data_IF_393097564654
#
_entry.id   IF_393097564654
#
_cell.length_a   1.000
_cell.length_b   1.000
_cell.length_c   1.000
_cell.angle_alpha   90.00
_cell.angle_beta   90.00
_cell.angle_gamma   90.00
#
_symmetry.space_group_name_H-M   'P 1'
#
loop_
_entity.id
_entity.type
_entity.pdbx_description
1 polymer ?
#
# COMPACT_ATOMS: atom_id res chain seq x y z
N UNK A 1 39.86 -9.39 -50.60
CA UNK A 1 39.68 -10.77 -51.07
C UNK A 1 38.74 -11.87 -50.80
N UNK A 2 36.67 -12.14 -50.52
CA UNK A 2 36.16 -13.05 -50.51
C UNK A 2 36.34 -13.56 -49.13
N UNK A 3 35.32 -12.80 -48.21
CA UNK A 3 33.71 -13.15 -48.54
C UNK A 3 33.36 -14.54 -47.87
N UNK A 4 31.80 -14.40 -47.04
CA UNK A 4 30.23 -15.63 -46.83
C UNK A 4 30.97 -16.81 -46.52
N UNK A 5 30.01 -17.52 -45.76
CA UNK A 5 28.57 -16.97 -44.76
C UNK A 5 28.33 -18.65 -44.13
N UNK A 6 26.96 -18.30 -43.46
CA UNK A 6 25.91 -18.94 -43.43
C UNK A 6 26.55 -20.60 -42.17
N UNK A 7 25.28 -20.67 -41.57
CA UNK A 7 23.96 -20.55 -41.09
C UNK A 7 23.34 -22.34 -40.12
N UNK A 8 22.96 -22.04 -39.02
CA UNK A 8 21.83 -22.80 -38.21
C UNK A 8 22.00 -24.17 -37.95
N UNK A 9 21.62 -24.60 -36.08
CA UNK A 9 20.91 -25.53 -35.79
C UNK A 9 20.66 -26.86 -36.18
N UNK A 10 20.45 -27.57 -35.20
CA UNK A 10 19.73 -28.68 -34.68
C UNK A 10 19.75 -28.55 -33.47
N UNK A 11 18.62 -28.80 -32.61
CA UNK A 11 17.91 -29.81 -31.36
C UNK A 11 17.25 -31.01 -31.66
N UNK A 12 17.14 -32.19 -31.50
CA UNK A 12 16.89 -32.20 -29.74
C UNK A 12 16.85 -33.90 -29.66
N UNK A 13 16.99 -33.98 -28.26
CA UNK A 13 16.65 -35.61 -27.99
C UNK A 13 15.50 -35.51 -26.48
N UNK A 14 14.54 -36.38 -27.07
CA UNK A 14 13.51 -36.62 -26.18
C UNK A 14 13.60 -38.14 -25.57
N UNK A 15 13.02 -38.47 -24.27
CA UNK A 15 12.36 -39.55 -23.66
C UNK A 15 13.39 -40.91 -23.66
N UNK A 16 13.92 -40.98 -22.29
CA UNK A 16 13.71 -42.59 -22.15
C UNK A 16 12.94 -42.84 -20.69
N UNK A 17 11.87 -43.80 -21.40
CA UNK A 17 10.93 -44.18 -19.94
C UNK A 17 11.56 -46.22 -20.08
N UNK A 18 11.76 -46.63 -18.91
CA UNK A 18 11.41 -48.11 -18.57
C UNK A 18 11.88 -48.35 -17.09
N UNK A 19 10.94 -49.12 -16.09
CA UNK A 19 10.41 -50.09 -15.58
C UNK A 19 11.48 -50.65 -15.50
N UNK A 20 12.05 -51.07 -14.17
CA UNK A 20 11.35 -51.93 -13.37
C UNK A 20 12.30 -52.56 -12.30
N UNK A 21 11.57 -52.70 -10.85
CA UNK A 21 11.05 -54.01 -10.30
C UNK A 21 10.68 -53.77 -8.78
N UNK A 22 9.50 -54.74 -8.98
CA UNK A 22 8.79 -54.84 -7.52
C UNK A 22 9.79 -56.22 -6.70
N UNK A 23 10.09 -56.09 -5.40
CA UNK A 23 10.07 -56.93 -4.50
C UNK A 23 9.39 -56.88 -3.37
N UNK A 24 8.70 -57.86 -3.05
CA UNK A 24 8.15 -58.35 -1.93
C UNK A 24 8.85 -58.83 -0.67
N UNK A 25 9.24 -58.50 0.40
CA UNK A 25 8.90 -59.07 1.42
C UNK A 25 8.56 -58.56 2.43
N UNK A 26 8.55 -59.82 3.53
CA UNK A 26 7.70 -60.04 4.48
C UNK A 26 7.41 -59.51 5.55
N UNK A 27 6.42 -59.41 6.44
CA UNK A 27 6.05 -59.08 7.91
C UNK A 27 7.05 -59.36 9.11
N UNK A 28 6.62 -58.25 9.74
CA UNK A 28 7.90 -58.56 11.11
C UNK A 28 7.53 -57.49 11.82
N UNK A 29 6.50 -56.98 12.62
CA UNK A 29 6.18 -56.01 13.93
C UNK A 29 7.20 -54.81 14.08
N UNK A 30 6.48 -53.41 14.29
CA UNK A 30 6.41 -53.11 15.86
C UNK A 30 7.59 -51.42 15.68
N UNK A 31 7.07 -50.52 14.66
CA UNK A 31 7.26 -49.19 14.93
C UNK A 31 6.23 -47.98 14.42
N UNK A 32 5.30 -47.94 14.89
CA UNK A 32 4.29 -46.87 14.18
C UNK A 32 4.37 -45.25 14.18
N UNK A 33 5.11 -45.19 13.48
CA UNK A 33 5.42 -44.05 12.88
C UNK A 33 3.84 -43.32 12.67
N UNK A 34 3.21 -42.50 13.09
CA UNK A 34 2.40 -41.50 12.91
C UNK A 34 2.18 -40.65 11.95
N UNK A 35 2.29 -41.25 10.50
CA UNK A 35 2.33 -40.25 9.50
C UNK A 35 0.85 -39.80 9.58
N UNK A 36 1.09 -38.36 9.60
CA UNK A 36 0.17 -37.34 9.20
C UNK A 36 -0.57 -37.44 8.14
N UNK A 37 -1.76 -37.79 7.98
CA UNK A 37 -2.12 -37.76 6.62
C UNK A 37 -3.56 -36.97 7.02
N UNK A 38 -3.02 -35.82 6.88
CA UNK A 38 -4.30 -34.50 6.57
C UNK A 38 -4.25 -34.18 5.26
N UNK A 39 -5.55 -34.64 4.68
CA UNK A 39 -6.25 -34.56 3.19
C UNK A 39 -5.55 -32.89 3.27
N UNK A 40 -4.64 -33.17 1.79
CA UNK A 40 -3.83 -32.06 1.11
C UNK A 40 -5.04 -30.49 0.64
N UNK A 41 -6.53 -30.83 0.62
CA UNK A 41 -7.25 -29.73 0.41
C UNK A 41 -7.01 -28.61 1.81
N UNK A 42 -7.03 -29.04 3.33
CA UNK A 42 -6.99 -28.59 4.51
C UNK A 42 -5.35 -28.44 4.59
N UNK A 43 -4.32 -28.27 4.02
CA UNK A 43 -3.07 -28.14 4.51
C UNK A 43 -2.99 -26.87 3.10
N UNK A 44 -3.43 -26.66 2.13
CA UNK A 44 -3.43 -25.60 1.56
C UNK A 44 -4.01 -24.47 1.94
N UNK A 45 -5.07 -24.12 3.14
CA UNK A 45 -5.69 -23.09 3.57
C UNK A 45 -4.92 -22.97 5.01
N UNK A 46 -4.29 -23.66 5.85
CA UNK A 46 -3.40 -23.68 6.80
C UNK A 46 -1.91 -22.99 6.19
N UNK A 47 -1.07 -23.30 5.42
CA UNK A 47 -0.21 -23.03 4.57
C UNK A 47 -0.13 -21.46 4.07
N UNK A 48 -1.30 -21.28 3.76
CA UNK A 48 -2.09 -19.60 3.22
C UNK A 48 -1.99 -18.57 4.13
N UNK A 49 -2.41 -19.63 5.59
CA UNK A 49 -2.66 -18.12 6.85
C UNK A 49 -1.55 -18.51 7.86
N UNK A 50 -0.45 -19.12 7.49
CA UNK A 50 0.93 -18.89 8.12
C UNK A 50 1.92 -17.77 8.07
N UNK A 51 1.10 -17.01 6.66
CA UNK A 51 1.88 -15.84 6.43
C UNK A 51 1.11 -14.55 6.78
N UNK A 52 0.00 -14.85 6.79
CA UNK A 52 -0.45 -13.26 7.09
C UNK A 52 -0.52 -13.18 9.08
N UNK A 53 -0.80 -11.93 9.00
CA UNK A 53 -0.79 -11.79 10.54
C UNK A 53 -1.90 -12.01 11.32
N UNK A 54 -2.02 -12.35 12.47
CA UNK A 54 -3.26 -13.02 13.50
C UNK A 54 -4.18 -12.10 13.53
N UNK A 55 -3.55 -10.34 13.22
CA UNK A 55 -4.79 -9.19 12.79
C UNK A 55 -5.42 -9.47 11.58
N UNK A 56 -4.34 -9.49 10.52
CA UNK A 56 -5.29 -10.37 9.04
C UNK A 56 -5.82 -11.34 8.86
N UNK A 57 -5.76 -12.10 9.64
CA UNK A 57 -6.49 -13.25 9.84
C UNK A 57 -7.32 -13.31 10.42
N UNK A 58 -7.57 -12.64 11.56
CA UNK A 58 -8.82 -12.26 12.12
C UNK A 58 -10.15 -11.65 11.57
N UNK A 59 -9.31 -10.65 10.42
CA UNK A 59 -10.21 -9.70 9.75
C UNK A 59 -10.37 -10.01 8.63
N UNK A 60 -9.75 -11.05 7.95
CA UNK A 60 -10.33 -12.11 7.12
C UNK A 60 -11.35 -13.05 7.81
N UNK A 61 -11.60 -13.75 9.06
CA UNK A 61 -12.53 -14.00 9.09
C UNK A 61 -13.76 -13.41 9.35
N UNK A 62 -13.63 -12.27 10.12
CA UNK A 62 -14.29 -11.05 10.36
C UNK A 62 -15.17 -11.38 8.79
N UNK A 63 -15.00 -11.28 8.00
CA UNK A 63 -15.55 -11.83 6.64
C UNK A 63 -16.55 -12.09 6.01
N UNK A 64 -16.17 -13.63 6.96
CA UNK A 64 -17.01 -14.87 7.08
C UNK A 64 -17.90 -14.61 7.62
N UNK A 65 -18.01 -13.61 8.39
CA UNK A 65 -19.58 -13.80 9.48
C UNK A 65 -20.73 -12.68 8.83
N UNK A 66 -21.87 -12.98 9.18
CA UNK A 66 -23.10 -11.99 8.75
C UNK A 66 -23.01 -10.80 9.37
N UNK A 67 -23.11 -9.65 8.09
CA UNK A 67 -23.59 -8.24 8.78
C UNK A 67 -24.91 -8.33 9.45
N UNK A 68 -25.07 -7.11 10.40
CA UNK A 68 -25.99 -6.89 11.17
C UNK A 68 -27.35 -6.68 9.76
N UNK A 69 -28.51 -7.29 10.08
CA UNK A 69 -29.38 -6.81 9.12
C UNK A 69 -29.62 -5.36 8.54
N UNK A 70 -30.10 -4.87 7.10
CA UNK A 70 -30.44 -3.89 7.26
C UNK A 70 -31.24 -3.25 7.71
N UNK A 71 -31.88 -1.78 7.95
CA UNK A 71 -32.81 -1.04 8.87
C UNK A 71 -34.24 -0.72 7.85
N UNK A 72 -35.12 -0.81 8.06
CA UNK A 72 -36.32 -0.88 7.43
C UNK A 72 -36.42 0.38 6.10
N UNK A 73 -35.29 1.08 6.51
CA UNK A 73 -35.05 2.53 5.15
C UNK A 73 -33.75 2.12 4.10
N UNK A 74 -33.29 0.76 4.32
CA UNK A 74 -32.40 0.20 3.40
C UNK A 74 -31.09 0.84 3.71
N UNK A 75 -31.19 1.63 5.28
CA UNK A 75 -29.78 1.96 5.33
C UNK A 75 -28.94 0.85 6.51
N UNK A 76 -27.66 1.75 6.74
CA UNK A 76 -26.91 1.10 8.29
C UNK A 76 -26.42 2.59 8.74
N UNK A 77 -26.14 2.08 10.25
CA UNK A 77 -25.04 2.46 11.34
C UNK A 77 -23.98 2.43 10.85
N UNK A 78 -23.14 4.03 10.88
CA UNK A 78 -21.80 3.20 11.25
C UNK A 78 -21.41 2.36 12.23
N UNK A 79 -22.19 1.86 13.06
CA UNK A 79 -21.82 0.94 14.24
C UNK A 79 -21.78 0.09 13.59
N UNK A 80 -23.07 -0.58 12.88
CA UNK A 80 -23.19 -1.82 12.42
C UNK A 80 -21.77 -1.94 11.41
N UNK A 81 -21.40 -1.65 11.16
CA UNK A 81 -19.70 -1.55 10.08
C UNK A 81 -18.20 -1.54 10.94
N UNK A 82 -18.95 -0.99 11.99
CA UNK A 82 -17.12 -1.07 13.05
C UNK A 82 -16.07 -1.62 13.46
N UNK A 83 -15.20 -2.10 13.43
CA UNK A 83 -14.37 -3.05 13.78
C UNK A 83 -12.88 -2.53 14.55
N UNK A 84 -13.18 -2.92 15.46
CA UNK A 84 -11.78 -2.97 16.58
C UNK A 84 -10.90 -3.85 16.36
N UNK A 85 -9.79 -3.96 16.51
CA UNK A 85 -8.80 -5.13 16.91
C UNK A 85 -7.32 -4.90 18.03
N UNK A 86 -7.63 -5.32 18.95
CA UNK A 86 -7.02 -5.21 19.87
C UNK A 86 -5.15 -5.29 19.69
N UNK A 87 -4.56 -4.79 19.64
CA UNK A 87 -2.94 -5.16 19.77
C UNK A 87 -2.05 -5.05 21.19
N UNK A 88 -2.03 -5.95 21.42
CA UNK A 88 -1.54 -6.13 22.97
C UNK A 88 -0.66 -6.70 23.04
N UNK A 89 0.35 -5.61 22.40
CA UNK A 89 1.66 -5.70 22.75
C UNK A 89 2.37 -5.95 23.85
N UNK A 90 2.44 -5.35 25.00
CA UNK A 90 2.37 -5.90 26.42
C UNK A 90 2.72 -7.17 26.96
N UNK A 91 1.36 -7.86 26.56
CA UNK A 91 1.18 -9.32 26.78
C UNK A 91 1.39 -10.58 25.76
N UNK A 92 1.21 -10.27 24.50
CA UNK A 92 1.41 -10.73 23.61
C UNK A 92 2.65 -10.95 22.85
N UNK A 93 3.86 -11.40 23.39
CA UNK A 93 4.92 -11.32 22.27
C UNK A 93 5.01 -11.65 21.06
N UNK A 94 4.49 -12.53 20.74
CA UNK A 94 4.72 -13.22 19.62
C UNK A 94 3.99 -11.83 18.53
N UNK A 95 2.67 -11.80 18.81
CA UNK A 95 2.22 -10.28 18.23
C UNK A 95 3.30 -9.20 18.02
N UNK A 96 3.89 -8.63 19.31
CA UNK A 96 4.95 -7.99 19.49
C UNK A 96 5.67 -7.98 18.84
N UNK A 97 6.89 -9.28 18.60
CA UNK A 97 7.67 -9.86 17.40
C UNK A 97 7.34 -9.83 16.14
N UNK A 98 5.97 -10.17 15.72
CA UNK A 98 5.73 -9.67 14.42
C UNK A 98 5.47 -8.39 14.16
N UNK A 99 5.45 -7.45 14.86
CA UNK A 99 5.66 -5.80 14.81
C UNK A 99 6.30 -4.83 15.27
N UNK A 100 7.30 -5.22 15.57
CA UNK A 100 8.64 -5.09 15.69
C UNK A 100 9.21 -4.48 14.49
N UNK A 101 10.13 -3.28 14.50
CA UNK A 101 10.80 -3.14 13.34
C UNK A 101 12.45 -3.33 13.71
N UNK A 102 13.36 -3.41 12.81
CA UNK A 102 14.83 -3.42 13.23
C UNK A 102 15.30 -2.41 14.13
N UNK A 103 14.51 -1.31 14.57
CA UNK A 103 14.86 -0.27 15.33
C UNK A 103 14.31 -0.13 16.64
N UNK A 104 13.49 -1.14 16.91
CA UNK A 104 12.62 -1.06 18.58
C UNK A 104 11.52 -0.29 18.66
N UNK A 105 10.61 -0.01 17.36
CA UNK A 105 9.71 0.84 16.73
C UNK A 105 8.25 -0.30 16.36
N UNK A 106 7.04 0.25 16.21
CA UNK A 106 6.00 -0.51 15.89
C UNK A 106 6.34 -0.31 14.13
N UNK A 107 6.35 -1.27 12.98
CA UNK A 107 6.62 -1.58 11.82
C UNK A 107 5.20 -0.79 11.24
N UNK A 108 5.71 0.36 10.86
CA UNK A 108 4.23 1.44 9.99
C UNK A 108 3.94 0.48 8.61
N UNK A 109 4.99 -0.21 8.46
CA UNK A 109 4.38 -0.79 6.97
C UNK A 109 3.94 -2.24 6.98
N UNK A 110 3.61 -2.67 8.38
CA UNK A 110 2.77 -3.58 8.57
C UNK A 110 1.36 -3.01 9.13
N UNK A 111 1.31 -2.53 9.64
CA UNK A 111 0.69 -1.54 10.35
C UNK A 111 -0.83 -1.06 8.91
N UNK A 112 0.25 -0.47 8.24
CA UNK A 112 -1.04 0.05 6.88
C UNK A 112 -1.56 -1.15 6.13
N UNK A 113 -0.61 -2.27 5.77
CA UNK A 113 -1.12 -3.33 5.06
C UNK A 113 -2.64 -3.63 6.23
N UNK A 114 -2.55 -3.89 7.45
CA UNK A 114 -3.61 -4.17 8.38
C UNK A 114 -4.54 -3.11 8.34
N UNK A 115 -4.01 -1.66 8.10
CA UNK A 115 -5.44 -0.57 7.81
C UNK A 115 -5.91 -1.39 6.77
N UNK A 116 -5.28 -1.28 5.45
CA UNK A 116 -5.94 -1.64 4.14
C UNK A 116 -7.26 -3.10 4.18
N UNK A 117 -6.57 -3.78 5.21
CA UNK A 117 -7.51 -4.73 5.55
C UNK A 117 -8.72 -4.95 6.57
N UNK A 118 -8.17 -3.87 7.50
CA UNK A 118 -9.71 -3.01 8.27
C UNK A 118 -10.60 -2.50 7.68
N UNK A 119 -10.10 -1.80 6.58
CA UNK A 119 -10.81 -0.92 5.84
C UNK A 119 -11.99 -2.07 4.76
N UNK A 120 -11.40 -2.58 4.39
CA UNK A 120 -11.66 -3.72 3.49
C UNK A 120 -12.87 -5.04 4.05
N UNK A 121 -12.91 -4.86 5.54
CA UNK A 121 -13.42 -5.60 6.44
C UNK A 121 -15.23 -4.51 7.01
N UNK A 122 -14.83 -3.19 7.02
CA UNK A 122 -15.52 -2.49 7.40
C UNK A 122 -16.51 -2.01 6.40
N UNK A 123 -16.15 -2.29 4.94
CA UNK A 123 -16.66 -2.17 3.57
C UNK A 123 -17.26 -3.35 3.20
N UNK A 124 -16.59 -4.59 3.71
CA UNK A 124 -17.33 -5.72 3.72
C UNK A 124 -18.52 -5.61 4.31
N UNK A 125 -18.79 -5.40 6.19
CA UNK A 125 -20.09 -5.87 6.82
C UNK A 125 -20.76 -4.45 6.20
N UNK A 126 -20.15 -3.55 6.00
CA UNK A 126 -21.53 -2.45 4.97
C UNK A 126 -22.08 -2.66 3.82
N UNK A 127 -21.66 -3.58 3.14
CA UNK A 127 -22.47 -3.67 2.19
C UNK A 127 -22.83 -5.12 1.84
N UNK A 128 -22.78 -5.88 2.95
CA UNK A 128 -23.27 -7.76 2.95
C UNK A 128 -24.95 -7.23 3.42
N UNK A 129 -25.92 -8.15 2.77
CA UNK A 129 -27.13 -8.03 2.52
C UNK A 129 -27.47 -9.12 3.83
N UNK A 130 -26.66 -10.08 4.31
CA UNK A 130 -26.50 -10.92 5.15
C UNK A 130 -28.05 -11.81 4.55
N UNK A 131 -27.67 -12.44 3.00
CA UNK A 131 -28.48 -13.24 2.69
C UNK A 131 -27.48 -14.50 2.39
N UNK A 132 -27.77 -15.54 2.49
CA UNK A 132 -26.32 -16.49 1.99
C UNK A 132 -26.26 -16.85 0.52
N UNK A 133 -27.64 -16.26 -0.10
CA UNK A 133 -27.70 -16.59 -1.76
C UNK A 133 -27.12 -15.82 -2.35
N UNK A 134 -27.10 -14.59 -2.09
CA UNK A 134 -26.30 -13.33 -2.76
C UNK A 134 -24.88 -13.46 -2.52
N UNK A 135 -24.38 -13.18 -3.64
CA UNK A 135 -22.93 -13.47 -3.45
C UNK A 135 -22.21 -11.73 -3.26
N UNK A 136 -21.48 -11.55 -2.13
CA UNK A 136 -20.88 -10.36 -1.60
C UNK A 136 -20.58 -9.54 -3.19
N UNK A 137 -20.50 -8.63 -3.23
CA UNK A 137 -19.71 -7.58 -4.66
C UNK A 137 -18.14 -7.77 -4.00
N UNK A 138 -17.72 -7.04 -5.32
CA UNK A 138 -16.11 -7.13 -5.61
C UNK A 138 -15.69 -5.90 -4.52
N UNK A 139 -15.24 -5.74 -3.80
CA UNK A 139 -14.81 -5.09 -2.64
C UNK A 139 -13.36 -4.53 -2.71
N UNK A 140 -12.59 -3.59 -3.73
CA UNK A 140 -11.36 -3.09 -4.30
C UNK A 140 -10.94 -1.30 -3.39
N UNK A 141 -9.80 -1.94 -2.72
CA UNK A 141 -9.28 -0.61 -2.77
C UNK A 141 -8.95 0.45 -3.36
N UNK A 142 -9.92 1.48 -3.34
CA UNK A 142 -9.78 2.56 -5.08
C UNK A 142 -8.57 3.75 -4.58
N UNK A 143 -8.32 4.05 -3.41
CA UNK A 143 -7.57 5.21 -2.78
C UNK A 143 -7.32 5.08 -1.35
N UNK A 144 -5.97 5.31 -1.34
CA UNK A 144 -5.72 5.67 0.48
C UNK A 144 -5.43 7.29 0.42
N UNK A 145 -6.07 8.12 1.33
CA UNK A 145 -5.94 9.62 0.91
C UNK A 145 -5.17 10.24 1.79
N UNK A 146 -4.32 9.81 3.00
CA UNK A 146 -3.19 10.39 3.75
C UNK A 146 -3.36 9.46 4.87
N UNK A 147 -2.01 9.16 5.33
CA UNK A 147 -1.31 8.43 6.55
C UNK A 147 -0.80 9.36 7.29
N UNK A 148 -1.12 9.40 8.53
CA UNK A 148 -0.29 10.98 9.47
C UNK A 148 -0.33 10.14 10.74
N UNK A 149 1.22 10.10 10.76
CA UNK A 149 1.33 9.57 12.20
C UNK A 149 1.66 10.61 13.49
N UNK A 150 0.77 10.47 14.31
CA UNK A 150 0.82 11.60 15.33
C UNK A 150 1.88 11.44 16.44
N UNK A 151 2.30 10.39 16.93
CA UNK A 151 3.31 10.20 17.70
C UNK A 151 4.49 10.35 17.20
N UNK A 152 5.80 10.95 18.32
CA UNK A 152 6.84 11.16 17.42
C UNK A 152 7.46 9.21 17.39
N UNK A 153 7.08 8.56 17.90
CA UNK A 153 7.29 7.20 18.04
C UNK A 153 6.16 6.10 18.74
N UNK A 154 6.03 5.50 17.57
CA UNK A 154 4.95 3.72 18.18
C UNK A 154 5.62 2.85 18.61
N UNK A 155 5.29 3.04 19.92
CA UNK A 155 6.13 2.34 20.84
C UNK A 155 5.55 0.75 20.86
N UNK A 156 6.53 -0.08 21.62
CA UNK A 156 6.09 -1.32 21.42
C UNK A 156 5.47 -1.83 23.12
N UNK A 157 5.66 -0.68 24.01
CA UNK A 157 5.56 -1.13 25.43
C UNK A 157 4.14 -0.30 25.65
N UNK A 158 3.55 -0.18 24.57
CA UNK A 158 1.51 -0.03 24.73
C UNK A 158 1.13 -0.30 24.13
N UNK A 159 -0.01 -0.36 24.33
CA UNK A 159 -0.96 -1.48 23.64
C UNK A 159 -2.13 -0.15 23.33
N UNK A 160 -2.24 -0.58 21.72
CA UNK A 160 -3.13 0.35 20.93
C UNK A 160 -4.35 -0.80 20.88
N UNK A 161 -5.54 0.24 20.08
CA UNK A 161 -6.92 -0.54 19.27
C UNK A 161 -6.36 -0.05 17.92
N UNK A 162 -6.72 -1.09 17.10
CA UNK A 162 -6.62 -0.30 15.66
C UNK A 162 -8.34 -0.56 15.15
N UNK A 163 -8.77 0.48 14.93
CA UNK A 163 -10.45 1.20 14.86
C UNK A 163 -10.69 1.38 13.26
N UNK A 164 -11.38 0.69 12.89
CA UNK A 164 -12.27 0.85 11.54
C UNK A 164 -13.50 1.67 11.57
N UNK A 165 -13.67 2.99 10.76
CA UNK A 165 -15.02 3.19 10.83
C UNK A 165 -15.27 4.21 9.44
N UNK A 166 -16.46 3.40 9.46
CA UNK A 166 -17.24 4.32 7.92
C UNK A 166 -17.95 5.25 7.93
N UNK A 167 -17.08 6.27 7.36
CA UNK A 167 -17.84 7.91 7.89
C UNK A 167 -18.42 8.37 6.73
N UNK A 168 -18.20 7.78 5.15
CA UNK A 168 -19.11 8.56 4.30
C UNK A 168 -19.72 7.04 3.49
N UNK A 169 -20.76 6.99 2.69
CA UNK A 169 -20.98 6.33 2.03
C UNK A 169 -21.80 7.19 0.66
N UNK A 170 -21.08 6.45 -0.42
CA UNK A 170 -21.87 7.27 -2.15
C UNK A 170 -22.82 6.20 -2.91
N UNK A 171 -22.52 6.34 -3.81
CA UNK A 171 -23.39 5.39 -4.73
C UNK A 171 -22.80 4.13 -4.83
N UNK A 172 -21.47 3.92 -5.27
CA UNK A 172 -20.95 2.19 -5.25
C UNK A 172 -19.47 3.05 -4.20
N UNK A 173 -19.53 3.98 -3.62
CA UNK A 173 -18.08 4.06 -2.92
C UNK A 173 -18.08 4.22 -1.39
N UNK A 174 -17.19 4.28 -0.95
CA UNK A 174 -17.14 3.81 0.84
C UNK A 174 -15.97 4.83 1.51
N UNK A 175 -16.03 5.60 2.35
CA UNK A 175 -14.92 6.61 3.18
C UNK A 175 -14.94 5.82 4.51
N UNK A 176 -13.47 5.46 4.67
CA UNK A 176 -13.24 4.38 5.94
C UNK A 176 -11.96 5.11 6.99
N UNK A 177 -11.95 5.49 7.62
CA UNK A 177 -11.24 6.09 8.73
C UNK A 177 -11.01 4.68 9.36
N UNK A 178 -9.33 4.68 9.05
CA UNK A 178 -8.65 3.66 9.96
C UNK A 178 -7.62 4.39 10.83
N UNK A 179 -7.95 4.12 12.40
CA UNK A 179 -6.88 4.52 13.22
C UNK A 179 -6.15 3.54 14.03
N UNK A 180 -4.56 4.03 14.42
CA UNK A 180 -4.44 3.23 15.32
C UNK A 180 -4.83 4.45 16.93
N UNK A 181 -4.76 3.76 17.74
CA UNK A 181 -5.58 4.37 19.13
C UNK A 181 -4.41 4.11 20.40
N UNK A 182 -4.07 4.78 21.08
CA UNK A 182 -3.83 4.14 22.80
C UNK A 182 -5.12 3.99 23.47
N UNK A 183 -4.78 2.31 23.99
CA UNK A 183 -5.73 1.77 24.91
C UNK A 183 -6.36 2.45 25.94
N UNK A 184 -5.57 2.91 26.53
CA UNK A 184 -5.50 3.70 27.53
C UNK A 184 -6.30 4.96 27.83
N UNK A 185 -5.88 5.81 26.63
CA UNK A 185 -6.06 7.13 26.76
C UNK A 185 -7.25 7.48 25.19
N UNK A 186 -7.41 6.42 24.53
CA UNK A 186 -7.97 6.62 23.20
C UNK A 186 -7.45 8.02 22.55
N UNK A 187 -6.67 8.07 22.40
CA UNK A 187 -5.98 8.98 21.36
C UNK A 187 -5.27 8.59 20.28
N UNK A 188 -5.13 9.09 19.12
CA UNK A 188 -4.98 8.90 18.06
C UNK A 188 -3.66 8.75 17.40
N UNK A 189 -2.77 7.77 17.30
CA UNK A 189 -1.56 7.49 17.07
C UNK A 189 -1.03 7.95 15.58
N UNK A 190 -1.82 7.04 14.85
CA UNK A 190 -1.72 6.71 13.56
C UNK A 190 -3.06 7.02 13.39
N UNK A 191 -3.67 7.90 11.65
CA UNK A 191 -4.74 8.04 10.91
C UNK A 191 -4.49 7.71 9.57
N UNK A 192 -5.62 7.10 9.14
CA UNK A 192 -5.31 7.21 7.34
C UNK A 192 -7.48 7.02 7.14
N UNK A 193 -7.36 7.22 5.85
CA UNK A 193 -9.21 6.99 5.45
C UNK A 193 -8.44 6.61 3.98
N UNK A 194 -9.26 5.36 3.80
CA UNK A 194 -9.46 4.10 2.83
C UNK A 194 -10.34 4.73 1.71
N UNK A 195 -10.33 4.55 0.28
CA UNK A 195 -11.57 4.79 -0.21
C UNK A 195 -11.94 3.65 -1.22
N UNK A 196 -12.76 2.36 -0.87
CA UNK A 196 -13.33 1.41 -1.16
C UNK A 196 -14.39 1.83 -2.25
N UNK A 197 -14.26 0.69 -3.43
CA UNK A 197 -15.09 1.11 -4.07
C UNK A 197 -15.99 -0.41 -4.59
N UNK A 198 -17.33 -0.81 -4.47
CA UNK A 198 -18.42 -2.17 -4.54
C UNK A 198 -18.70 -2.12 -6.14
N UNK A 199 -17.83 -2.90 -6.76
CA UNK A 199 -18.24 -3.32 -7.78
C UNK A 199 -18.69 -4.96 -7.90
N UNK A 200 -19.85 -4.69 -9.27
CA UNK A 200 -20.73 -5.47 -9.64
C UNK A 200 -19.33 -7.17 -10.10
N UNK A 201 -20.01 -8.37 -10.00
CA UNK A 201 -19.13 -9.56 -10.09
C UNK A 201 -18.81 -9.72 -11.57
N UNK A 202 -19.97 -9.17 -12.65
CA UNK A 202 -20.54 -9.74 -13.69
C UNK A 202 -19.68 -8.61 -14.28
N UNK A 203 -18.80 -7.66 -13.63
CA UNK A 203 -17.84 -6.56 -14.37
C UNK A 203 -19.04 -5.24 -14.84
N UNK A 204 -20.27 -5.14 -14.79
CA UNK A 204 -21.10 -4.23 -15.42
C UNK A 204 -21.16 -3.16 -14.93
N UNK A 205 -20.02 -2.75 -13.88
CA UNK A 205 -19.70 -1.47 -13.18
C UNK A 205 -19.89 -1.59 -11.72
N UNK A 206 -20.30 -0.27 -11.40
CA UNK A 206 -20.58 -0.66 -9.81
C UNK A 206 -21.53 -0.90 -9.00
N UNK A 207 -21.30 -1.21 -8.03
CA UNK A 207 -22.38 -1.77 -7.14
C UNK A 207 -23.31 -0.70 -6.39
N UNK A 208 -24.09 -0.79 -6.27
CA UNK A 208 -25.19 0.49 -5.13
C UNK A 208 -25.02 -0.46 -3.93
N UNK A 209 -24.10 0.41 -3.05
CA UNK A 209 -23.92 0.09 -1.57
C UNK A 209 -25.56 1.09 -0.47
N UNK A 210 -25.04 0.25 0.60
CA UNK A 210 -26.34 1.30 1.63
C UNK A 210 -25.84 2.31 2.22
N UNK A 211 -26.88 3.35 1.79
CA UNK A 211 -26.47 4.80 2.40
C UNK A 211 -26.25 4.23 4.14
N UNK A 212 -25.86 5.39 4.43
CA UNK A 212 -24.90 5.25 5.80
C UNK A 212 -25.98 6.65 6.78
N UNK A 213 -26.17 6.47 7.54
CA UNK A 213 -27.04 7.22 8.45
C UNK A 213 -26.56 7.62 9.93
N UNK A 214 -25.66 8.54 9.83
CA UNK A 214 -25.33 9.11 11.36
C UNK A 214 -25.99 9.21 12.01
N UNK A 215 -25.58 9.12 13.42
CA UNK A 215 -26.73 9.43 14.75
C UNK A 215 -26.07 10.35 15.80
N UNK A 216 -24.88 9.93 16.11
CA UNK A 216 -24.53 10.86 17.01
C UNK A 216 -23.69 12.29 16.65
N UNK A 217 -23.80 13.42 17.19
CA UNK A 217 -23.19 14.95 16.71
C UNK A 217 -21.55 14.39 16.16
N UNK A 218 -20.74 13.72 15.99
CA UNK A 218 -19.71 13.17 15.90
C UNK A 218 -19.57 12.66 14.13
N UNK A 219 -20.22 11.76 14.75
CA UNK A 219 -20.67 11.03 13.40
C UNK A 219 -20.85 11.68 11.99
N UNK A 220 -21.83 12.67 12.89
CA UNK A 220 -22.73 13.42 11.58
C UNK A 220 -21.65 14.62 11.17
N UNK A 221 -20.91 15.18 11.99
CA UNK A 221 -19.65 16.27 11.59
C UNK A 221 -19.16 15.37 10.54
N UNK A 222 -18.31 14.01 10.73
CA UNK A 222 -17.35 13.40 10.12
C UNK A 222 -18.19 12.91 8.67
N UNK A 223 -19.33 12.82 8.63
CA UNK A 223 -19.82 12.65 7.29
C UNK A 223 -20.44 13.94 6.81
N UNK A 224 -20.26 15.08 6.95
CA UNK A 224 -20.46 16.32 6.79
C UNK A 224 -19.23 16.88 6.41
N UNK A 225 -18.11 16.53 6.52
CA UNK A 225 -16.69 17.12 5.96
C UNK A 225 -16.33 15.84 5.03
N UNK A 226 -16.33 14.54 5.39
CA UNK A 226 -16.41 14.32 4.27
C UNK A 226 -17.54 13.84 2.94
N UNK A 227 -18.22 14.54 2.98
CA UNK A 227 -19.08 14.67 2.00
C UNK A 227 -18.85 16.09 1.38
N UNK A 228 -17.60 17.11 1.92
CA UNK A 228 -17.28 18.42 1.63
C UNK A 228 -15.91 17.75 0.48
N UNK A 229 -15.45 16.99 1.28
CA UNK A 229 -14.23 16.38 0.65
C UNK A 229 -14.68 15.78 -0.83
N UNK A 230 -15.88 14.49 -1.26
CA UNK A 230 -16.05 14.07 -2.02
C UNK A 230 -16.87 15.73 -2.97
N UNK A 231 -17.60 16.04 -2.80
CA UNK A 231 -17.90 16.94 -3.36
C UNK A 231 -16.72 17.76 -4.37
N UNK A 232 -15.73 18.57 -3.54
CA UNK A 232 -14.33 19.43 -3.84
C UNK A 232 -13.91 18.44 -4.83
N UNK A 233 -13.28 17.37 -4.52
CA UNK A 233 -12.71 16.38 -5.81
C UNK A 233 -13.61 15.94 -6.94
N UNK A 234 -15.27 15.88 -6.68
CA UNK A 234 -15.83 16.31 -8.40
C UNK A 234 -15.80 17.18 -9.14
N UNK A 235 -15.73 18.42 -8.37
CA UNK A 235 -15.33 19.58 -8.51
C UNK A 235 -14.43 19.78 -9.48
N UNK A 236 -13.06 19.22 -8.64
CA UNK A 236 -11.98 19.35 -9.38
C UNK A 236 -11.34 18.44 -10.67
N UNK A 237 -12.22 17.06 -10.52
CA UNK A 237 -12.29 16.49 -11.80
C UNK A 237 -13.29 17.09 -12.93
N UNK A 238 -14.28 18.04 -12.52
CA UNK A 238 -14.67 18.85 -13.86
C UNK A 238 -13.79 19.82 -14.09
N UNK A 239 -13.16 20.81 -13.38
CA UNK A 239 -12.12 21.57 -13.47
C UNK A 239 -11.10 20.71 -14.43
N UNK A 240 -10.22 20.25 -13.95
CA UNK A 240 -8.88 19.49 -14.89
C UNK A 240 -10.20 19.05 -16.23
N UNK A 241 -11.02 19.35 -17.08
CA UNK A 241 -11.53 19.12 -18.32
C UNK A 241 -11.57 20.32 -18.70
N UNK A 242 -11.27 21.75 -18.25
CA UNK A 242 -11.16 22.82 -18.96
C UNK A 242 -10.08 22.91 -18.99
N UNK A 243 -9.68 23.31 -20.85
CA UNK A 243 -8.87 23.21 -21.58
C UNK A 243 -7.89 25.03 -21.19
N UNK A 244 -8.34 25.71 -21.00
CA UNK A 244 -8.20 26.98 -20.74
C UNK A 244 -7.02 27.70 -19.48
N UNK A 245 -7.82 27.00 -18.17
CA UNK A 245 -7.40 27.04 -16.94
C UNK A 245 -6.15 26.20 -16.98
N UNK A 246 -5.91 24.98 -17.74
CA UNK A 246 -4.95 24.01 -17.92
C UNK A 246 -3.86 24.65 -18.58
N UNK A 247 -3.84 25.49 -19.21
CA UNK A 247 -2.86 26.34 -20.45
C UNK A 247 -1.96 27.26 -19.49
N UNK A 248 -2.87 28.02 -18.15
CA UNK A 248 -1.80 28.86 -17.68
C UNK A 248 -1.71 28.34 -16.51
N UNK A 249 -1.56 27.20 -16.32
CA UNK A 249 -1.25 27.08 -14.77
C UNK A 249 -0.27 26.07 -15.34
N UNK A 250 -0.19 24.96 -16.55
CA UNK A 250 1.31 24.94 -16.98
C UNK A 250 2.06 25.43 -17.31
N UNK A 251 1.75 26.72 -17.75
CA UNK A 251 3.50 27.78 -18.04
C UNK A 251 4.09 28.69 -17.10
N UNK A 252 2.83 28.18 -16.02
CA UNK A 252 3.64 28.97 -14.52
C UNK A 252 4.59 27.87 -14.01
N UNK A 253 3.38 26.54 -13.69
CA UNK A 253 4.53 25.11 -13.63
C UNK A 253 5.69 24.59 -14.41
N UNK A 254 5.67 25.14 -15.47
CA UNK A 254 7.06 25.26 -16.13
C UNK A 254 8.19 25.36 -16.14
N UNK A 255 7.90 27.11 -15.94
CA UNK A 255 8.93 27.95 -15.21
C UNK A 255 9.43 27.10 -13.93
N UNK A 256 8.25 26.95 -13.31
CA UNK A 256 9.05 26.52 -11.82
C UNK A 256 10.18 25.17 -12.23
N UNK A 257 9.68 24.25 -12.87
CA UNK A 257 10.48 23.16 -13.67
C UNK A 257 11.66 23.68 -14.09
N UNK A 258 11.63 24.56 -14.66
CA UNK A 258 13.24 24.96 -14.82
C UNK A 258 13.89 25.68 -14.09
N UNK A 259 13.57 26.47 -12.92
CA UNK A 259 13.71 27.15 -11.60
C UNK A 259 14.75 26.05 -11.20
N UNK A 260 14.01 24.67 -10.99
CA UNK A 260 14.60 23.72 -10.15
C UNK A 260 15.77 22.60 -10.73
N UNK A 261 15.58 22.99 -12.20
CA UNK A 261 16.82 22.08 -13.42
C UNK A 261 17.99 22.84 -13.13
N UNK A 262 17.80 24.16 -13.07
CA UNK A 262 18.70 25.01 -13.37
C UNK A 262 20.52 24.87 -12.63
N UNK A 263 20.15 24.51 -11.38
CA UNK A 263 21.37 24.38 -10.39
C UNK A 263 21.67 22.51 -10.58
N UNK A 264 20.83 21.95 -10.93
CA UNK A 264 20.69 20.37 -11.15
C UNK A 264 21.90 20.04 -12.70
N UNK A 265 21.59 20.78 -13.62
CA UNK A 265 22.59 20.78 -14.63
C UNK A 265 23.86 21.26 -14.71
N UNK A 266 23.53 22.37 -13.75
CA UNK A 266 25.06 22.80 -13.39
C UNK A 266 25.84 21.53 -12.68
N UNK A 267 25.40 21.06 -11.93
CA UNK A 267 26.19 20.07 -10.99
C UNK A 267 26.45 18.82 -12.01
N UNK A 268 25.44 18.72 -12.56
CA UNK A 268 25.83 17.73 -13.86
C UNK A 268 26.95 17.81 -14.99
N UNK A 269 27.18 18.92 -15.77
CA UNK A 269 27.80 18.94 -16.48
C UNK A 269 28.81 20.24 -16.27
N UNK A 270 29.29 21.13 -15.34
CA UNK A 270 30.10 21.74 -14.52
C UNK A 270 30.32 21.63 -13.11
N UNK A 271 30.91 19.94 -12.65
CA UNK A 271 30.93 20.21 -11.00
C UNK A 271 31.78 20.49 -10.04
N UNK A 272 32.72 21.11 -11.27
CA UNK A 272 33.98 22.62 -10.58
C UNK A 272 33.25 23.56 -9.95
N UNK A 273 32.41 24.44 -10.17
CA UNK A 273 31.50 24.95 -10.53
C UNK A 273 30.09 25.08 -9.74
N UNK A 274 30.04 24.03 -9.28
CA UNK A 274 28.05 23.82 -8.66
C UNK A 274 28.83 24.00 -7.09
N UNK A 275 27.84 24.38 -6.56
CA UNK A 275 27.57 24.65 -5.08
C UNK A 275 27.64 23.34 -4.22
N UNK A 276 28.25 23.78 -3.09
CA UNK A 276 28.44 22.51 -1.88
C UNK A 276 27.27 21.89 -1.51
N UNK A 277 27.24 20.75 -0.97
CA UNK A 277 25.77 20.39 -0.15
C UNK A 277 24.67 20.14 -0.59
N UNK A 278 24.93 19.22 -2.06
CA UNK A 278 23.93 18.98 -2.79
C UNK A 278 24.22 17.35 -3.23
N UNK A 279 23.32 16.33 -3.99
CA UNK A 279 23.54 15.28 -4.60
C UNK A 279 22.51 15.39 -5.30
N UNK A 280 22.52 14.83 -6.81
CA UNK A 280 21.99 14.43 -7.78
C UNK A 280 20.78 13.63 -7.62
N UNK A 281 19.46 13.81 -7.97
CA UNK A 281 18.18 13.09 -7.30
C UNK A 281 18.35 11.55 -7.62
N UNK A 282 19.16 10.74 -8.82
CA UNK A 282 18.93 9.80 -9.36
C UNK A 282 20.17 9.10 -8.47
N UNK A 283 21.13 9.96 -7.99
CA UNK A 283 22.12 9.22 -7.13
C UNK A 283 21.42 8.31 -5.78
N UNK A 284 20.32 9.16 -5.26
CA UNK A 284 19.79 8.79 -4.30
C UNK A 284 18.73 7.44 -4.56
N UNK A 285 18.59 6.64 -5.45
CA UNK A 285 18.27 5.62 -5.93
C UNK A 285 18.36 4.70 -5.55
N UNK A 286 17.39 3.58 -4.91
CA UNK A 286 17.21 2.18 -4.73
C UNK A 286 16.15 1.96 -5.69
N UNK A 287 16.15 0.57 -5.33
CA UNK A 287 15.44 -0.69 -6.80
C UNK A 287 15.11 -1.74 -5.74
N UNK A 288 14.09 -2.24 -6.30
CA UNK A 288 13.51 -3.39 -5.90
C UNK A 288 12.87 -4.48 -6.81
N UNK A 289 13.30 -5.85 -6.98
CA UNK A 289 11.64 -6.61 -7.80
C UNK A 289 11.44 -7.45 -6.73
N UNK A 290 10.44 -8.18 -6.84
CA UNK A 290 9.47 -8.77 -5.71
C UNK A 290 8.28 -9.17 -6.90
N UNK A 291 8.46 -10.85 -6.24
CA UNK A 291 7.71 -12.01 -7.35
C UNK A 291 6.51 -11.79 -6.56
N UNK A 292 5.23 -11.70 -7.09
CA UNK A 292 4.04 -11.37 -6.05
C UNK A 292 3.44 -12.81 -5.89
N UNK A 293 3.21 -13.28 -5.03
CA UNK A 293 2.75 -14.66 -4.30
C UNK A 293 1.39 -14.58 -3.64
N UNK A 294 0.44 -15.63 -3.88
CA UNK A 294 -0.65 -16.24 -3.28
C UNK A 294 -0.77 -15.10 -2.20
N UNK A 295 -0.06 -15.56 -1.51
CA UNK A 295 -0.45 -15.35 0.13
C UNK A 295 -0.43 -13.87 0.78
N UNK A 296 -0.68 -12.43 -0.49
CA UNK A 296 -0.68 -10.95 -0.61
C UNK A 296 -2.18 -10.79 -1.70
N UNK A 297 -2.74 -11.42 -2.01
CA UNK A 297 -4.18 -12.00 -2.56
C UNK A 297 -5.51 -11.34 -2.46
N UNK A 298 -6.04 -10.57 -2.38
CA UNK A 298 -7.57 -9.98 -1.85
C UNK A 298 -8.53 -11.13 -2.49
N UNK A 299 -9.35 -10.98 -1.84
CA UNK A 299 -11.08 -12.06 -2.29
C UNK A 299 -11.34 -11.61 -3.78
N UNK A 300 -10.42 -10.71 -4.72
CA UNK A 300 -10.91 -10.28 -6.20
C UNK A 300 -9.36 -11.75 -6.45
N UNK A 301 -8.84 -11.99 -5.73
CA UNK A 301 -7.92 -12.81 -6.47
C UNK A 301 -6.71 -12.02 -7.13
N UNK A 302 -6.55 -10.58 -6.50
CA UNK A 302 -5.42 -10.14 -6.97
C UNK A 302 -4.54 -8.82 -5.69
N UNK A 303 -3.27 -8.92 -6.05
CA UNK A 303 -2.45 -8.43 -4.97
C UNK A 303 -3.13 -7.00 -4.18
N UNK A 304 -3.36 -7.53 -2.82
CA UNK A 304 -4.18 -6.53 -1.89
C UNK A 304 -3.02 -5.15 -1.63
N UNK A 305 -4.00 -3.81 -2.48
CA UNK A 305 -3.51 -2.98 -1.80
C UNK A 305 -2.26 -2.43 -0.53
N UNK A 306 -2.88 -3.20 0.62
CA UNK A 306 -2.10 -2.77 1.89
C UNK A 306 -0.53 -3.58 1.76
N UNK A 307 -0.39 -4.74 0.79
CA UNK A 307 0.64 -5.30 0.68
C UNK A 307 1.78 -4.25 0.14
N UNK A 308 1.31 -4.00 -1.53
CA UNK A 308 1.09 -3.25 -1.87
C UNK A 308 2.23 -1.75 -1.49
N UNK A 309 1.71 -0.98 -0.87
CA UNK A 309 1.65 0.29 -0.02
C UNK A 309 3.04 -0.37 1.15
N UNK A 310 3.06 -1.74 1.75
CA UNK A 310 4.37 -1.94 2.48
C UNK A 310 5.62 -1.96 1.67
N UNK A 311 5.75 -3.03 0.54
CA UNK A 311 6.46 -2.70 -0.16
C UNK A 311 7.00 -1.45 -0.92
N UNK A 312 6.19 -0.50 -0.85
CA UNK A 312 6.44 0.66 -1.39
C UNK A 312 7.25 1.28 -0.33
N UNK A 313 7.07 1.48 1.21
CA UNK A 313 6.80 2.15 2.11
C UNK A 313 8.87 1.28 2.69
N UNK A 314 8.82 0.26 2.25
CA UNK A 314 10.07 -0.43 3.20
C UNK A 314 11.04 0.08 2.17
N UNK A 315 11.00 0.24 1.07
CA UNK A 315 12.06 0.55 0.05
C UNK A 315 12.28 2.34 0.04
N UNK A 316 10.92 3.03 0.33
CA UNK A 316 11.15 4.37 0.70
C UNK A 316 12.21 4.74 2.17
N UNK A 317 11.62 4.18 3.16
CA UNK A 317 12.48 3.59 4.43
C UNK A 317 14.15 3.65 4.08
N UNK A 318 14.29 2.60 3.38
CA UNK A 318 15.36 1.98 3.33
C UNK A 318 16.49 3.06 2.51
N UNK A 319 15.77 3.90 1.56
CA UNK A 319 16.08 4.77 0.48
C UNK A 319 16.75 6.45 2.01
N UNK A 320 15.86 6.62 2.60
CA UNK A 320 15.59 7.60 3.16
C UNK A 320 16.73 7.31 4.75
N UNK A 321 16.87 6.40 4.88
CA UNK A 321 17.79 5.85 5.68
C UNK A 321 19.74 5.78 5.12
N UNK A 322 19.79 5.38 3.95
CA UNK A 322 21.08 5.17 3.45
C UNK A 322 20.88 6.64 2.77
N UNK A 323 20.22 7.60 2.60
CA UNK A 323 20.36 9.06 2.43
C UNK A 323 20.45 9.88 3.71
N UNK A 324 19.83 9.81 4.89
CA UNK A 324 20.26 10.17 6.45
C UNK A 324 21.59 10.05 6.91
N UNK A 325 21.83 8.29 6.87
CA UNK A 325 22.82 8.00 7.65
C UNK A 325 21.87 7.84 9.30
N UNK A 326 20.79 7.72 9.65
CA UNK A 326 20.20 7.64 10.70
C UNK A 326 18.45 6.57 10.01
N UNK A 327 18.60 6.01 11.18
CA UNK A 327 17.03 5.27 10.82
C UNK A 327 15.74 6.06 11.13
N UNK A 328 15.09 6.75 9.85
CA UNK A 328 14.40 7.88 10.08
C UNK A 328 12.68 7.30 10.40
N UNK A 329 11.94 8.18 11.24
CA UNK A 329 10.65 7.83 11.76
C UNK A 329 9.92 7.86 9.90
N UNK A 330 8.40 7.38 10.31
CA UNK A 330 7.83 7.80 9.10
C UNK A 330 7.08 8.40 9.79
N UNK A 331 6.40 10.36 9.38
CA UNK A 331 5.70 10.71 9.43
C UNK A 331 4.25 11.11 8.58
N UNK A 332 4.45 11.03 7.26
CA UNK A 332 3.20 10.72 6.49
C UNK A 332 3.68 9.83 4.97
N UNK A 333 2.42 9.82 4.79
CA UNK A 333 2.00 8.95 3.49
C UNK A 333 1.24 9.80 2.43
N UNK A 334 1.80 10.41 1.71
CA UNK A 334 0.57 11.01 0.64
C UNK A 334 -0.49 10.44 -0.23
N UNK A 335 -1.25 10.71 -0.92
CA UNK A 335 -2.23 9.84 -1.41
C UNK A 335 -1.81 8.98 -2.38
N UNK A 336 -2.35 7.65 -2.50
CA UNK A 336 -2.76 6.99 -3.38
C UNK A 336 -3.61 6.75 -4.19
N UNK A 337 -3.19 7.01 -5.30
CA UNK A 337 -4.55 6.10 -6.10
C UNK A 337 -4.30 4.80 -6.59
N UNK A 338 -4.90 3.67 -6.98
CA UNK A 338 -4.49 2.43 -7.35
C UNK A 338 -5.17 2.42 -9.02
N UNK A 339 -4.42 3.00 -9.27
CA UNK A 339 -4.69 3.09 -10.99
C UNK A 339 -4.90 1.70 -11.26
N UNK A 340 -4.40 1.12 -11.17
CA UNK A 340 -4.37 -0.54 -12.05
C UNK A 340 -3.82 -1.83 -11.28
N UNK A 341 -4.79 -2.36 -11.25
CA UNK A 341 -4.58 -4.00 -10.48
C UNK A 341 -3.62 -4.40 -10.79
N UNK A 342 -2.62 -5.34 -9.75
CA UNK A 342 -1.52 -6.36 -9.87
C UNK A 342 -2.02 -7.69 -9.65
N UNK A 343 -1.34 -8.49 -10.32
CA UNK A 343 -2.15 -10.05 -10.40
C UNK A 343 -0.45 -10.53 -9.30
N UNK A 344 -1.20 -11.92 -9.06
CA UNK A 344 -0.94 -13.00 -8.62
C UNK A 344 0.50 -13.31 -9.63
N UNK A 345 1.82 -13.83 -9.18
CA UNK A 345 2.80 -13.84 -10.37
C UNK A 345 3.39 -12.76 -10.80
N UNK A 346 3.09 -11.67 -10.76
CA UNK A 346 3.43 -10.69 -11.77
C UNK A 346 5.02 -10.32 -11.01
N UNK A 347 5.96 -9.51 -12.05
CA UNK A 347 6.93 -9.36 -11.21
C UNK A 347 6.97 -7.74 -10.91
N UNK A 348 6.58 -7.53 -9.68
CA UNK A 348 6.59 -5.81 -9.18
C UNK A 348 7.91 -5.19 -9.01
N UNK A 349 8.36 -4.44 -10.11
CA UNK A 349 9.72 -3.37 -9.73
C UNK A 349 9.28 -2.47 -9.41
N UNK A 350 9.84 -1.72 -8.45
CA UNK A 350 10.07 -0.72 -7.39
C UNK A 350 11.61 0.16 -7.61
N UNK A 351 11.40 1.45 -8.01
CA UNK A 351 12.04 2.30 -7.69
C UNK A 351 11.82 3.52 -7.36
N UNK A 352 12.57 3.67 -5.99
CA UNK A 352 12.87 4.87 -5.13
C UNK A 352 13.54 5.78 -5.68
N UNK A 353 13.77 7.17 -4.62
CA UNK A 353 14.79 8.24 -4.87
C UNK A 353 14.26 8.75 -3.91
N UNK A 354 14.72 10.00 -3.09
CA UNK A 354 14.60 11.09 -2.33
C UNK A 354 14.37 12.23 -3.51
N UNK A 355 13.18 12.97 -3.06
CA UNK A 355 13.22 14.14 -4.34
C UNK A 355 12.61 15.26 -3.32
N UNK A 356 12.84 15.85 -2.32
CA UNK A 356 13.11 16.70 -1.33
C UNK A 356 13.21 16.53 0.15
N UNK A 357 14.57 17.63 0.35
CA UNK A 357 14.44 17.82 1.72
C UNK A 357 13.96 18.56 2.61
N UNK A 358 13.41 18.72 3.79
CA UNK A 358 12.95 20.16 4.60
C UNK A 358 13.37 20.82 5.38
N UNK A 359 13.69 21.85 5.47
CA UNK A 359 14.18 22.52 6.70
C UNK A 359 14.57 21.90 8.40
N UNK A 360 13.45 20.88 8.65
CA UNK A 360 13.18 20.72 9.54
C UNK A 360 13.79 19.15 9.83
N UNK A 361 14.37 18.75 8.80
CA UNK A 361 15.20 17.39 8.94
C UNK A 361 14.24 16.37 8.10
N UNK A 362 12.97 16.95 7.38
CA UNK A 362 12.05 15.83 6.52
C UNK A 362 12.70 15.49 5.31
N UNK A 363 12.44 14.19 5.35
CA UNK A 363 12.89 13.79 3.78
C UNK A 363 11.94 13.08 3.37
N UNK A 364 11.32 13.78 1.91
CA UNK A 364 10.63 12.94 0.83
C UNK A 364 11.17 11.97 -0.08
N UNK A 365 10.28 11.06 0.03
CA UNK A 365 10.66 9.75 -0.40
C UNK A 365 9.54 9.78 -1.27
N UNK A 366 9.76 9.34 -3.04
CA UNK A 366 8.81 9.01 -3.74
C UNK A 366 9.26 7.27 -4.36
N UNK A 367 8.55 6.59 -4.64
CA UNK A 367 8.46 5.76 -5.02
C UNK A 367 7.46 5.12 -6.18
N UNK A 368 8.00 4.60 -7.66
CA UNK A 368 7.24 4.21 -8.67
C UNK A 368 7.16 2.53 -8.63
N UNK A 369 6.27 2.31 -8.54
CA UNK A 369 5.44 0.59 -8.57
C UNK A 369 5.61 0.17 -10.22
N UNK A 370 5.68 -0.41 -10.79
CA UNK A 370 5.76 -1.26 -12.13
C UNK A 370 5.67 -2.36 -12.31
N UNK A 371 4.58 -2.87 -13.01
CA UNK A 371 4.39 -4.77 -12.85
C UNK A 371 4.96 -4.73 -14.71
N UNK A 372 6.03 -5.94 -14.39
CA UNK A 372 6.83 -6.40 -15.71
C UNK A 372 5.73 -7.85 -15.71
N UNK A 373 6.02 -8.15 -17.36
CA UNK A 373 5.44 -9.56 -17.56
C UNK A 373 6.54 -9.93 -18.60
N UNK A 374 7.79 -10.28 -18.37
CA UNK A 374 8.61 -11.15 -19.20
C UNK A 374 8.52 -11.73 -20.15
N UNK A 375 7.53 -12.48 -19.54
CA UNK A 375 7.13 -13.39 -21.04
C UNK A 375 5.92 -13.01 -21.90
N UNK A 376 5.59 -11.73 -22.07
CA UNK A 376 4.42 -11.15 -22.21
C UNK A 376 5.36 -9.71 -23.28
N UNK A 377 6.96 -9.06 -22.74
CA UNK A 377 7.52 -8.34 -22.83
C UNK A 377 6.84 -6.57 -22.83
N UNK A 378 6.06 -7.16 -21.63
CA UNK A 378 5.19 -5.88 -21.07
C UNK A 378 5.44 -5.28 -19.68
N UNK A 379 5.41 -3.62 -19.99
CA UNK A 379 6.20 -2.52 -18.55
C UNK A 379 5.08 -1.59 -18.34
N UNK A 380 4.20 -1.91 -17.16
CA UNK A 380 2.75 -0.85 -16.78
C UNK A 380 3.35 -0.32 -15.25
N UNK A 381 3.48 0.81 -15.67
CA UNK A 381 3.47 1.67 -14.39
C UNK A 381 2.23 1.81 -13.52
N UNK A 382 2.17 1.50 -12.27
CA UNK A 382 1.06 1.04 -11.64
C UNK A 382 0.48 2.33 -10.28
N UNK A 383 1.33 2.67 -9.62
CA UNK A 383 1.27 3.83 -8.59
C UNK A 383 2.73 4.27 -8.55
N UNK A 384 2.54 5.55 -7.87
CA UNK A 384 3.59 6.41 -7.08
C UNK A 384 3.46 6.30 -5.98
N UNK A 385 4.06 6.44 -4.93
CA UNK A 385 3.61 6.52 -3.82
C UNK A 385 5.08 7.59 -3.04
N UNK A 386 3.96 8.23 -2.14
CA UNK A 386 4.81 9.60 -1.94
C UNK A 386 5.17 9.46 -0.01
N UNK A 387 6.51 9.52 0.70
CA UNK A 387 6.71 8.77 1.65
C UNK A 387 7.29 10.21 2.65
N UNK A 388 6.81 10.68 3.73
CA UNK A 388 7.53 12.04 3.97
C UNK A 388 7.93 10.92 5.58
N UNK A 389 9.61 11.17 5.77
CA UNK A 389 10.03 10.82 6.73
C UNK A 389 10.69 11.91 7.86
N UNK A 390 10.85 11.71 9.06
CA UNK A 390 11.85 12.58 9.70
C UNK A 390 13.36 11.54 9.93
N UNK A 391 14.53 12.61 9.36
CA UNK A 391 15.37 12.27 9.82
C UNK A 391 16.39 13.18 10.72
N UNK A 392 15.36 13.85 11.50
CA UNK A 392 16.31 15.26 12.15
C UNK A 392 17.32 14.68 13.02
N UNK A 393 17.52 13.01 13.34
CA UNK A 393 18.58 12.38 14.08
C UNK A 393 19.62 12.61 13.13
N UNK A 394 20.01 13.12 11.83
CA UNK A 394 21.01 12.41 10.97
C UNK A 394 22.26 13.08 11.85
N UNK A 395 23.44 11.82 12.03
CA UNK A 395 24.66 12.69 12.37
C UNK A 395 25.15 13.57 11.14
N UNK A 396 24.90 14.12 10.16
CA UNK A 396 25.58 14.97 9.62
C UNK A 396 24.11 16.29 8.83
N UNK A 397 24.54 16.90 8.83
CA UNK A 397 23.31 17.91 7.64
C UNK A 397 23.09 16.97 6.56
N UNK A 398 21.61 16.98 6.23
CA UNK A 398 20.92 16.53 5.13
C UNK A 398 21.31 17.94 3.79
N UNK A 399 22.08 16.81 3.08
CA UNK A 399 21.90 16.90 1.84
C UNK A 399 21.37 17.68 1.03
N UNK A 400 20.67 18.91 0.19
CA UNK A 400 20.06 19.47 -0.89
C UNK A 400 19.80 18.35 -1.96
N UNK A 401 18.59 17.84 -2.58
CA UNK A 401 18.88 17.13 -4.04
C UNK A 401 18.27 17.66 -5.03
N UNK A 402 18.93 17.75 -5.99
CA UNK A 402 19.01 18.25 -7.22
C UNK A 402 18.34 17.43 -8.39
N UNK A 403 17.17 18.19 -9.32
CA UNK A 403 17.00 16.94 -10.65
C UNK A 403 17.90 17.67 -11.45
N UNK A 404 17.86 16.55 -12.55
CA UNK A 404 18.61 16.89 -13.41
C UNK A 404 17.84 16.52 -14.87
N UNK A 405 16.53 15.94 -14.60
CA UNK A 405 15.53 15.77 -15.73
C UNK A 405 14.10 16.46 -15.47
N UNK A 406 13.40 16.86 -16.16
CA UNK A 406 12.58 17.02 -16.48
C UNK A 406 10.89 15.94 -15.30
N UNK A 407 11.12 15.39 -15.04
CA UNK A 407 10.42 14.75 -14.50
C UNK A 407 10.91 14.74 -13.02
N UNK A 408 12.34 14.57 -12.69
CA UNK A 408 12.69 13.97 -11.44
C UNK A 408 12.37 16.22 -10.55
N UNK A 409 12.72 17.08 -11.93
CA UNK A 409 11.82 18.49 -11.09
C UNK A 409 10.65 18.55 -10.90
N UNK A 410 9.88 17.94 -11.76
CA UNK A 410 8.54 17.73 -11.90
C UNK A 410 7.78 17.12 -10.30
N UNK A 411 8.77 15.69 -10.39
CA UNK A 411 8.30 15.23 -9.04
C UNK A 411 8.98 15.91 -7.38
N UNK A 412 9.76 16.53 -7.64
CA UNK A 412 10.45 17.41 -6.30
C UNK A 412 9.32 18.89 -6.82
N UNK A 413 8.70 19.56 -7.39
CA UNK A 413 7.36 20.17 -7.32
C UNK A 413 6.17 19.91 -6.60
N UNK A 414 5.93 18.85 -6.93
CA UNK A 414 5.27 17.72 -6.43
C UNK A 414 5.31 17.53 -4.89
N UNK A 415 6.15 17.04 -4.83
CA UNK A 415 6.55 17.11 -3.32
C UNK A 415 6.54 18.50 -2.33
N UNK A 416 7.25 19.40 -3.18
CA UNK A 416 7.22 21.07 -2.34
C UNK A 416 5.29 21.49 -2.30
N UNK A 417 4.65 21.58 -3.11
CA UNK A 417 3.39 21.80 -3.10
C UNK A 417 2.41 21.09 -2.51
N UNK A 418 3.10 19.74 -1.94
CA UNK A 418 2.34 18.77 -1.01
C UNK A 418 2.80 19.46 0.70
N UNK A 419 4.04 20.05 1.07
CA UNK A 419 4.85 20.25 2.20
C UNK A 419 3.82 21.33 2.55
N UNK A 420 4.31 22.54 1.35
CA UNK A 420 3.52 23.83 2.10
C UNK A 420 2.19 23.96 2.29
N UNK A 421 1.30 22.72 1.73
CA UNK A 421 -0.18 22.60 2.54
C UNK A 421 -0.52 22.22 3.54
N UNK A 422 0.92 21.51 4.25
CA UNK A 422 0.79 20.46 5.25
C UNK A 422 1.17 21.04 6.43
N UNK A 423 1.53 23.05 6.69
CA UNK A 423 1.69 23.61 7.99
C UNK A 423 0.64 24.85 7.78
#
# INVERSE_FOLDING_TARGET
MIASNCLRRAAPLHRLLARTALSRCSRGTSALCRCLSTTAADDARTAAAAHRTSVTQHLWKLRESQAPPLRPDGSRLPADSRVVVAYDLTQDKELRNRYESAFGTLRVGRLLEDMDALAGSVAYLHVDDGNPDTAPPILVTASMERLEVRDDTLALDEDYNLVGSLVWAGRSSLEIVAELRHKDSDAVALSAVFTFVARKRDGSGGHTVPPLTPETETEKRLFADAAKIQAARKEQRQAAKDPSKKAESAAARDAQIEALLKPGRIARDFPGQADEGFVLMHETSLKNAITTQPQVRNTAGRVFGGALMRYALELAFATAYAFSGCAPTTRSIAQVDFVRPVEVGALLALKSHVVHVCDQGRVCVDVTAAVWKPGLRESTLTNNFSFVFDASKAPRPLKDVLPVVRTEAAMQLDAIERMTNCD
#
